data_IF_015696413498
#
_entry.id   IF_015696413498
#
_cell.length_a   1.000
_cell.length_b   1.000
_cell.length_c   1.000
_cell.angle_alpha   90.00
_cell.angle_beta   90.00
_cell.angle_gamma   90.00
#
_symmetry.space_group_name_H-M   'P 1'
#
loop_
_entity.id
_entity.type
_entity.pdbx_description
1 polymer ?
#
# COMPACT_ATOMS: atom_id res chain seq x y z
N UNK A 1 26.70 5.43 -7.65
CA UNK A 1 26.73 5.50 -9.28
C UNK A 1 26.19 4.30 -9.47
N UNK A 2 26.15 2.95 -8.86
CA UNK A 2 25.48 1.46 -9.27
C UNK A 2 24.14 1.88 -9.11
N UNK A 3 23.88 2.67 -7.88
CA UNK A 3 22.11 2.95 -7.90
C UNK A 3 21.23 3.29 -9.14
N UNK A 4 22.03 4.39 -9.73
CA UNK A 4 21.55 5.06 -10.81
C UNK A 4 21.30 4.48 -11.96
N UNK A 5 22.62 3.38 -12.29
CA UNK A 5 22.26 2.61 -13.27
C UNK A 5 21.11 1.97 -13.18
N UNK A 6 21.05 1.41 -11.77
CA UNK A 6 19.96 0.09 -11.35
C UNK A 6 18.56 0.61 -11.30
N UNK A 7 18.37 1.86 -11.15
CA UNK A 7 17.38 2.73 -11.25
C UNK A 7 16.80 2.81 -12.75
N UNK A 8 18.04 3.41 -13.72
CA UNK A 8 17.91 3.41 -14.91
C UNK A 8 17.11 1.87 -15.83
N UNK A 9 17.88 1.20 -15.33
CA UNK A 9 17.20 -0.24 -16.06
C UNK A 9 15.77 -0.48 -15.33
N UNK A 10 15.32 -0.47 -14.20
CA UNK A 10 14.52 -0.81 -13.48
C UNK A 10 13.28 0.22 -13.80
N UNK A 11 13.56 1.63 -14.49
CA UNK A 11 12.31 2.32 -15.42
C UNK A 11 12.27 1.65 -16.61
N UNK A 12 13.69 1.94 -17.12
CA UNK A 12 13.53 0.51 -19.01
C UNK A 12 12.29 -0.30 -18.70
N UNK A 13 12.45 -1.27 -17.51
CA UNK A 13 12.00 -2.68 -17.14
C UNK A 13 10.23 -2.20 -17.27
N UNK A 14 10.11 -1.06 -16.60
CA UNK A 14 8.37 -0.91 -16.34
C UNK A 14 7.90 0.04 -17.88
N UNK A 15 8.85 0.49 -18.23
CA UNK A 15 8.38 1.07 -19.21
C UNK A 15 7.92 -0.04 -20.32
N UNK A 16 8.89 -0.81 -20.56
CA UNK A 16 8.96 -2.01 -21.53
C UNK A 16 8.12 -2.97 -21.41
N UNK A 17 7.26 -3.54 -19.71
CA UNK A 17 6.75 -3.81 -19.42
C UNK A 17 5.11 -3.39 -19.43
N UNK A 18 5.00 -1.96 -19.38
CA UNK A 18 3.57 -1.17 -19.84
C UNK A 18 3.48 -1.51 -21.30
N UNK A 19 4.34 -1.01 -22.07
CA UNK A 19 4.17 -1.01 -22.96
C UNK A 19 3.84 -2.67 -23.83
N UNK A 20 4.46 -3.59 -23.61
CA UNK A 20 4.38 -5.28 -23.76
C UNK A 20 2.81 -5.33 -23.06
N UNK A 21 2.58 -4.84 -22.17
CA UNK A 21 0.30 -4.83 -21.87
C UNK A 21 -0.17 -3.85 -22.46
N UNK A 22 0.26 -3.50 -24.03
CA UNK A 22 -0.85 -2.93 -24.52
C UNK A 22 -0.75 -1.18 -24.35
N UNK A 23 -0.25 -1.07 -23.30
CA UNK A 23 -0.33 0.60 -22.62
C UNK A 23 -1.79 1.13 -22.23
N UNK A 24 -2.26 0.16 -21.54
CA UNK A 24 -3.87 0.35 -21.07
C UNK A 24 -3.30 1.45 -20.06
N UNK A 25 -5.02 2.26 -20.66
CA UNK A 25 -4.47 3.90 -20.07
C UNK A 25 -4.93 3.38 -18.52
N UNK A 26 -5.50 2.42 -17.66
CA UNK A 26 -5.56 1.79 -16.30
C UNK A 26 -4.42 2.38 -15.36
N UNK A 27 -3.17 1.70 -16.42
CA UNK A 27 -1.71 1.51 -16.10
C UNK A 27 -1.25 2.78 -15.69
N UNK A 28 -1.64 3.91 -16.22
CA UNK A 28 -0.92 5.18 -16.29
C UNK A 28 -0.71 6.15 -15.22
N UNK A 29 -1.35 5.70 -14.36
CA UNK A 29 -1.18 6.67 -12.99
C UNK A 29 -0.30 5.66 -12.23
N UNK A 30 -0.18 4.41 -12.29
CA UNK A 30 0.93 3.86 -11.42
C UNK A 30 2.43 4.29 -12.54
N UNK A 31 2.53 3.99 -13.51
CA UNK A 31 3.47 4.34 -14.37
C UNK A 31 4.17 5.71 -13.99
N UNK A 32 3.22 6.63 -14.11
CA UNK A 32 3.71 8.12 -13.84
C UNK A 32 4.26 8.60 -12.46
N UNK A 33 3.34 7.68 -11.36
CA UNK A 33 4.03 7.50 -9.93
C UNK A 33 5.58 6.61 -10.17
N UNK A 34 5.17 5.24 -10.57
CA UNK A 34 6.82 4.72 -10.88
C UNK A 34 7.81 5.65 -11.39
N UNK A 35 7.38 6.42 -12.81
CA UNK A 35 8.32 7.32 -12.93
C UNK A 35 9.30 8.51 -11.90
N UNK A 36 7.68 8.98 -11.43
CA UNK A 36 8.67 10.06 -10.84
C UNK A 36 8.98 9.43 -9.79
N UNK A 37 8.86 8.21 -9.02
CA UNK A 37 9.69 8.05 -8.11
C UNK A 37 11.02 8.19 -8.20
N UNK A 38 11.05 6.71 -9.09
CA UNK A 38 12.63 6.32 -9.77
C UNK A 38 13.59 7.78 -10.40
N UNK A 39 12.74 8.73 -10.85
CA UNK A 39 13.71 9.56 -11.21
C UNK A 39 13.92 10.54 -10.21
N UNK A 40 13.43 10.53 -9.06
CA UNK A 40 13.75 11.65 -7.91
C UNK A 40 14.68 10.63 -7.19
N UNK A 41 14.54 9.26 -7.33
CA UNK A 41 15.94 8.42 -7.17
C UNK A 41 17.47 8.81 -7.44
N UNK A 42 16.81 8.65 -8.82
CA UNK A 42 18.01 8.90 -9.27
C UNK A 42 18.86 10.21 -9.00
N UNK A 43 18.00 11.41 -9.21
CA UNK A 43 18.12 12.69 -9.32
C UNK A 43 19.25 13.17 -7.54
N UNK A 44 18.30 12.44 -6.63
CA UNK A 44 19.18 12.63 -5.45
C UNK A 44 20.67 11.97 -5.37
N UNK A 45 20.38 10.36 -5.64
CA UNK A 45 21.56 9.31 -6.37
C UNK A 45 22.93 10.13 -6.29
N UNK A 46 22.37 11.28 -7.85
CA UNK A 46 23.27 11.99 -8.65
C UNK A 46 23.99 12.89 -8.10
N UNK A 47 23.04 13.49 -7.38
CA UNK A 47 23.22 14.76 -6.22
C UNK A 47 24.42 14.48 -5.53
N UNK A 48 24.61 13.51 -4.78
CA UNK A 48 25.34 12.99 -3.54
C UNK A 48 26.80 12.67 -5.05
N UNK A 49 26.80 11.80 -6.09
CA UNK A 49 27.70 11.59 -6.34
C UNK A 49 28.57 12.83 -6.86
N UNK A 50 27.61 14.51 -7.09
CA UNK A 50 28.63 14.85 -8.07
C UNK A 50 28.58 15.99 -6.78
N UNK A 51 28.20 16.20 -5.94
CA UNK A 51 28.54 16.73 -4.52
C UNK A 51 29.74 15.82 -3.84
N UNK A 52 30.50 14.71 -4.62
CA UNK A 52 31.52 13.99 -3.53
C UNK A 52 32.68 14.41 -4.52
N UNK A 53 32.74 15.34 -5.69
CA UNK A 53 33.41 15.27 -6.66
C UNK A 53 34.50 16.56 -6.51
N UNK A 54 35.67 16.33 -6.57
CA UNK A 54 36.40 18.02 -5.79
C UNK A 54 36.38 18.86 -7.29
N UNK A 55 36.06 18.44 -8.51
CA UNK A 55 36.12 19.47 -9.39
C UNK A 55 34.69 20.29 -9.92
N UNK A 56 33.26 19.68 -8.94
CA UNK A 56 32.10 20.28 -9.86
C UNK A 56 31.20 21.36 -9.39
N UNK A 57 32.01 22.31 -8.70
CA UNK A 57 31.06 23.62 -7.94
C UNK A 57 30.26 24.19 -8.91
N UNK A 58 30.84 24.11 -10.64
CA UNK A 58 30.53 24.90 -11.42
C UNK A 58 29.29 23.87 -12.58
N UNK A 59 29.03 22.72 -12.50
CA UNK A 59 27.89 22.07 -13.09
C UNK A 59 27.19 21.67 -11.97
N UNK A 60 26.80 22.22 -10.84
CA UNK A 60 26.13 21.39 -9.59
C UNK A 60 24.78 22.03 -9.94
N UNK A 61 24.49 23.42 -10.51
CA UNK A 61 23.41 23.95 -11.19
C UNK A 61 22.61 23.31 -12.65
N UNK A 62 23.04 22.65 -12.57
CA UNK A 62 23.16 21.59 -14.35
C UNK A 62 22.54 20.55 -13.65
N UNK A 63 23.48 20.01 -13.02
CA UNK A 63 22.84 18.63 -12.51
C UNK A 63 21.32 19.00 -11.14
N UNK A 64 21.02 20.00 -10.65
CA UNK A 64 19.73 20.60 -9.77
C UNK A 64 18.41 19.98 -10.60
N UNK A 65 17.95 18.94 -11.17
CA UNK A 65 17.01 19.09 -11.72
C UNK A 65 15.61 19.22 -10.84
N UNK A 66 14.94 19.78 -10.66
CA UNK A 66 13.35 20.32 -10.41
C UNK A 66 12.70 19.23 -9.26
N UNK A 67 12.91 19.47 -8.16
CA UNK A 67 12.16 18.07 -7.26
C UNK A 67 10.43 18.20 -7.93
N UNK A 68 10.34 16.78 -8.35
CA UNK A 68 8.71 16.87 -8.52
C UNK A 68 7.75 16.83 -6.97
N UNK A 69 7.24 17.85 -7.07
CA UNK A 69 6.29 17.83 -6.21
C UNK A 69 5.23 17.17 -5.72
N UNK A 70 5.65 15.74 -5.07
CA UNK A 70 4.56 14.52 -4.61
C UNK A 70 3.29 15.02 -4.61
N UNK A 71 2.12 14.84 -4.93
CA UNK A 71 0.85 15.07 -4.98
C UNK A 71 -0.25 13.67 -4.01
N UNK A 72 -0.05 14.14 -2.76
CA UNK A 72 -0.98 13.07 -2.13
C UNK A 72 -1.53 12.53 -2.61
N UNK A 73 -2.77 13.16 -3.29
CA UNK A 73 -4.04 12.95 -4.10
C UNK A 73 -4.12 11.97 -4.98
N UNK A 74 -2.58 11.73 -5.83
CA UNK A 74 -2.52 10.54 -6.82
C UNK A 74 -1.94 9.37 -5.65
N UNK A 75 -0.96 9.57 -5.05
CA UNK A 75 -1.24 8.10 -4.42
C UNK A 75 -2.19 7.34 -3.51
N UNK A 76 -3.31 8.47 -2.81
CA UNK A 76 -4.87 8.30 -2.32
C UNK A 76 -5.72 7.56 -3.84
N UNK A 77 -5.51 8.03 -4.69
CA UNK A 77 -6.29 7.56 -5.93
C UNK A 77 -5.40 5.85 -5.98
N UNK A 78 -4.25 6.15 -6.21
CA UNK A 78 -3.56 4.40 -6.53
C UNK A 78 -4.15 3.09 -5.51
N UNK A 79 -3.90 3.56 -4.04
CA UNK A 79 -4.18 2.92 -2.98
C UNK A 79 -5.96 2.82 -3.36
N UNK A 80 -7.06 3.58 -3.46
CA UNK A 80 -8.11 3.13 -3.46
C UNK A 80 -8.31 1.83 -5.21
N UNK A 81 -7.40 2.42 -5.82
CA UNK A 81 -7.54 1.25 -7.45
C UNK A 81 -6.91 0.31 -6.70
N UNK A 82 -5.96 0.03 -6.23
CA UNK A 82 -5.57 -1.54 -5.19
C UNK A 82 -6.15 -2.19 -4.49
N UNK A 83 -7.19 -1.50 -3.88
CA UNK A 83 -7.58 -1.97 -2.96
C UNK A 83 -9.45 -2.26 -3.29
N UNK A 84 -9.99 -1.44 -4.80
CA UNK A 84 -10.99 -1.84 -5.53
C UNK A 84 -11.07 -2.50 -6.92
N UNK A 85 -10.05 -2.78 -7.37
CA UNK A 85 -9.72 -3.55 -8.86
C UNK A 85 -9.26 -5.04 -9.07
N UNK A 86 -9.87 -5.88 -7.98
CA UNK A 86 -8.18 -7.43 -8.36
C UNK A 86 -8.15 -7.85 -9.67
N UNK A 87 -8.60 -7.11 -10.73
CA UNK A 87 -8.01 -7.33 -11.75
C UNK A 87 -6.67 -6.53 -12.14
N UNK A 88 -6.69 -5.30 -11.65
CA UNK A 88 -5.80 -4.56 -11.55
C UNK A 88 -4.59 -5.14 -10.94
N UNK A 89 -4.68 -5.36 -9.84
CA UNK A 89 -3.61 -6.60 -8.57
C UNK A 89 -3.27 -7.87 -9.30
N UNK A 90 -3.93 -8.47 -9.68
CA UNK A 90 -3.51 -10.09 -10.42
C UNK A 90 -2.61 -9.84 -11.47
N UNK A 91 -3.10 -8.38 -12.60
CA UNK A 91 -2.49 -8.67 -14.05
C UNK A 91 -0.99 -7.79 -13.32
N UNK A 92 -0.56 -7.19 -12.24
CA UNK A 92 0.39 -6.68 -11.99
C UNK A 92 1.59 -7.56 -11.03
N UNK A 93 0.86 -9.06 -10.30
CA UNK A 93 1.37 -9.85 -9.34
C UNK A 93 1.48 -10.89 -10.24
N UNK A 94 1.30 -10.98 -11.39
CA UNK A 94 1.30 -12.41 -12.72
C UNK A 94 2.62 -13.00 -12.28
N UNK A 95 2.59 -13.98 -11.91
CA UNK A 95 3.64 -15.09 -11.80
C UNK A 95 4.51 -14.46 -10.83
N UNK A 96 4.07 -14.09 -9.80
CA UNK A 96 4.48 -14.35 -8.20
C UNK A 96 3.36 -15.70 -7.71
N UNK A 97 4.27 -16.51 -7.13
CA UNK A 97 3.79 -18.13 -6.42
C UNK A 97 2.99 -17.13 -5.47
N UNK A 98 1.99 -17.71 -5.16
CA UNK A 98 0.90 -17.56 -3.79
C UNK A 98 0.95 -18.57 -3.50
N UNK A 99 1.37 -19.01 -1.67
CA UNK A 99 0.97 -20.51 -1.18
C UNK A 99 -0.47 -20.16 -0.58
N UNK A 100 -0.77 -21.50 -0.72
CA UNK A 100 -2.59 -21.30 -0.49
C UNK A 100 -2.37 -21.50 0.82
N UNK A 101 -1.68 -21.68 1.82
CA UNK A 101 -0.86 -21.88 3.31
C UNK A 101 -1.05 -20.88 4.18
N UNK A 102 -1.11 -20.88 5.43
CA UNK A 102 -1.56 -19.26 6.57
C UNK A 102 0.16 -18.85 6.27
N UNK A 103 1.31 -19.10 5.79
CA UNK A 103 2.09 -18.14 5.18
C UNK A 103 1.77 -17.05 4.58
N UNK A 104 2.65 -15.41 5.12
CA UNK A 104 2.32 -14.11 5.05
C UNK A 104 1.57 -13.92 3.94
N UNK A 105 2.38 -14.38 2.60
CA UNK A 105 1.57 -14.03 1.19
C UNK A 105 0.30 -14.63 0.98
N UNK A 106 0.00 -16.21 1.29
CA UNK A 106 -1.34 -16.47 0.99
C UNK A 106 -2.20 -16.21 2.47
N UNK A 107 -1.99 -15.94 3.58
CA UNK A 107 -2.56 -14.63 4.45
C UNK A 107 -3.04 -13.59 3.77
N UNK A 108 -2.17 -12.65 3.39
CA UNK A 108 -2.38 -11.40 2.75
C UNK A 108 -3.24 -11.71 1.29
N UNK A 109 -3.08 -12.61 0.79
CA UNK A 109 -4.33 -12.70 -0.01
C UNK A 109 -5.88 -13.07 -0.31
N UNK A 110 -5.97 -13.95 1.21
CA UNK A 110 -6.76 -14.47 1.73
C UNK A 110 -7.79 -13.23 2.53
N UNK A 111 -7.27 -12.15 3.04
CA UNK A 111 -7.96 -11.20 3.75
C UNK A 111 -8.06 -10.33 2.42
N UNK A 112 -7.11 -10.28 1.31
CA UNK A 112 -8.11 -9.17 0.45
C UNK A 112 -9.10 -10.02 0.03
N UNK A 113 -9.02 -11.01 -0.64
CA UNK A 113 -10.21 -11.91 -1.36
C UNK A 113 -11.94 -11.46 -0.56
N UNK A 114 -11.36 -11.11 1.28
CA UNK A 114 -12.81 -11.16 2.02
C UNK A 114 -13.07 -9.69 1.97
N UNK A 115 -12.01 -8.46 1.99
CA UNK A 115 -11.90 -7.33 1.61
C UNK A 115 -12.89 -6.96 0.76
N UNK A 116 -13.44 -7.38 0.07
CA UNK A 116 -14.34 -7.02 -1.19
C UNK A 116 -15.82 -6.91 -0.47
N UNK A 117 -15.86 -8.46 0.31
CA UNK A 117 -17.34 -8.93 0.97
C UNK A 117 -17.48 -7.78 1.77
N UNK A 118 -16.61 -7.67 2.79
CA UNK A 118 -16.39 -6.89 4.15
C UNK A 118 -16.99 -5.50 3.99
N UNK A 119 -16.16 -4.97 2.08
CA UNK A 119 -16.55 -3.67 2.41
C UNK A 119 -17.67 -2.72 2.26
N UNK A 120 -19.02 -3.19 2.20
CA UNK A 120 -20.32 -3.10 2.45
C UNK A 120 -20.26 -3.02 3.72
N UNK A 121 -20.24 -3.77 4.86
CA UNK A 121 -20.51 -4.04 6.49
C UNK A 121 -19.84 -3.02 6.60
N UNK A 122 -18.36 -2.62 6.43
CA UNK A 122 -17.41 -1.88 6.93
C UNK A 122 -17.98 -0.50 6.78
N UNK A 123 -18.45 -0.53 5.60
CA UNK A 123 -19.16 1.02 5.52
C UNK A 123 -20.41 1.33 6.30
N UNK A 124 -21.01 0.65 6.56
CA UNK A 124 -22.76 0.42 7.17
C UNK A 124 -21.93 0.49 9.02
N UNK A 125 -21.13 0.27 9.15
CA UNK A 125 -20.50 -0.10 10.56
C UNK A 125 -19.77 1.59 10.97
N UNK A 126 -19.02 1.65 10.28
CA UNK A 126 -18.19 2.75 10.10
C UNK A 126 -19.05 4.57 9.91
N UNK A 127 -20.30 4.52 8.89
CA UNK A 127 -21.42 5.65 8.93
C UNK A 127 -21.99 5.56 10.26
N UNK A 128 -22.27 4.49 11.17
CA UNK A 128 -22.84 4.46 12.55
C UNK A 128 -22.27 4.58 13.72
N UNK A 129 -21.00 4.50 13.64
CA UNK A 129 -20.10 5.21 14.53
C UNK A 129 -20.09 6.68 14.33
N UNK A 130 -19.85 7.16 13.12
CA UNK A 130 -19.90 8.35 12.74
C UNK A 130 -20.87 9.37 13.36
N UNK A 131 -22.28 8.75 13.01
CA UNK A 131 -23.14 9.26 13.90
C UNK A 131 -23.25 9.41 15.61
N UNK A 132 -22.23 8.61 15.80
CA UNK A 132 -22.65 8.40 17.69
C UNK A 132 -23.36 7.72 17.61
N UNK A 133 -23.84 6.83 17.11
CA UNK A 133 -25.05 5.93 17.15
C UNK A 133 -24.51 4.59 17.85
N UNK A 134 -23.12 4.25 17.83
CA UNK A 134 -22.33 2.92 17.99
C UNK A 134 -20.88 4.12 19.18
N UNK A 135 -21.04 2.97 20.22
CA UNK A 135 -19.75 3.34 21.34
C UNK A 135 -18.04 3.25 20.16
N UNK A 136 -17.79 4.26 20.88
CA UNK A 136 -16.35 4.35 19.93
C UNK A 136 -15.18 3.30 20.28
N UNK A 137 -15.81 2.49 21.19
CA UNK A 137 -14.66 0.98 21.30
C UNK A 137 -14.30 0.30 19.91
N UNK A 138 -13.40 0.13 19.82
CA UNK A 138 -12.74 -0.84 18.76
C UNK A 138 -13.14 -2.37 18.59
N UNK A 139 -13.59 -3.54 17.31
CA UNK A 139 -13.51 -4.93 17.85
C UNK A 139 -14.67 -5.40 18.28
N UNK A 140 -14.63 -6.17 19.35
CA UNK A 140 -15.80 -7.12 19.59
C UNK A 140 -16.94 -6.08 20.75
N UNK A 141 -16.53 -4.92 20.84
CA UNK A 141 -17.74 -4.48 21.85
C UNK A 141 -18.08 -3.89 20.88
N UNK A 142 -18.32 -3.15 19.49
CA UNK A 142 -18.57 -2.48 18.81
C UNK A 142 -19.38 -3.45 17.86
N UNK A 143 -19.39 -4.63 17.49
CA UNK A 143 -19.84 -5.62 16.66
C UNK A 143 -21.01 -6.41 17.90
N UNK A 144 -20.74 -6.23 18.86
CA UNK A 144 -21.80 -7.04 19.60
C UNK A 144 -22.95 -5.41 19.99
N UNK A 145 -22.59 -4.15 20.28
CA UNK A 145 -23.74 -3.57 20.02
C UNK A 145 -24.37 -3.37 18.74
N UNK A 146 -23.82 -3.58 17.51
CA UNK A 146 -23.98 -3.31 16.03
C UNK A 146 -25.52 -4.50 16.34
N UNK A 147 -25.14 -5.53 16.47
CA UNK A 147 -26.60 -6.96 16.44
C UNK A 147 -27.52 -6.32 17.42
N UNK A 148 -27.21 -6.40 18.56
CA UNK A 148 -28.01 -5.24 19.52
C UNK A 148 -29.34 -4.65 19.26
N UNK A 149 -28.37 -3.82 18.56
CA UNK A 149 -29.23 -2.67 17.65
C UNK A 149 -30.08 -3.31 16.91
N UNK A 150 -29.86 -4.59 16.37
CA UNK A 150 -30.51 -4.72 14.76
C UNK A 150 -29.88 -4.63 13.54
N UNK A 151 -28.43 -3.95 13.68
CA UNK A 151 -27.90 -3.31 12.25
C UNK A 151 -27.07 -4.04 11.60
N UNK A 152 -26.87 -5.36 12.53
CA UNK A 152 -25.78 -6.58 11.66
C UNK A 152 -27.15 -7.67 12.39
N UNK A 153 -27.07 -8.63 11.53
CA UNK A 153 -27.34 -9.97 11.63
C UNK A 153 -26.34 -10.90 12.39
N UNK A 154 -26.37 -11.57 13.76
CA UNK A 154 -25.39 -12.43 13.81
C UNK A 154 -24.58 -12.97 12.93
N UNK A 155 -24.99 -13.64 11.58
CA UNK A 155 -23.73 -13.72 11.02
C UNK A 155 -23.13 -12.88 9.89
N UNK A 156 -23.42 -11.68 9.92
CA UNK A 156 -22.77 -10.98 9.40
C UNK A 156 -21.37 -10.16 10.22
N UNK A 157 -21.73 -10.35 11.70
CA UNK A 157 -21.20 -9.94 12.75
C UNK A 157 -19.69 -10.63 12.77
N UNK A 158 -20.45 -12.28 13.08
CA UNK A 158 -19.43 -13.06 12.98
C UNK A 158 -18.31 -13.35 11.76
N UNK A 159 -19.07 -12.87 10.51
CA UNK A 159 -17.73 -13.13 9.04
C UNK A 159 -16.96 -11.95 9.04
N UNK A 160 -17.57 -10.76 9.84
CA UNK A 160 -16.62 -9.65 10.12
C UNK A 160 -15.60 -9.55 11.37
N UNK A 161 -15.79 -10.51 12.06
CA UNK A 161 -14.77 -10.48 12.99
C UNK A 161 -13.90 -11.90 12.21
N UNK A 162 -14.12 -13.16 11.69
CA UNK A 162 -13.19 -13.59 11.38
C UNK A 162 -11.95 -12.78 10.10
N UNK A 163 -13.08 -11.34 9.44
CA UNK A 163 -12.30 -10.93 8.63
C UNK A 163 -11.47 -10.55 9.37
N UNK A 164 -11.56 -9.53 10.11
CA UNK A 164 -10.75 -9.07 11.14
C UNK A 164 -9.75 -9.45 12.18
N UNK A 165 -9.88 -10.52 12.39
CA UNK A 165 -9.07 -11.36 12.60
C UNK A 165 -7.95 -11.92 12.09
N UNK A 166 -8.20 -12.22 10.19
CA UNK A 166 -7.55 -12.18 9.12
C UNK A 166 -6.56 -11.14 9.12
N UNK A 167 -7.35 -9.84 8.98
CA UNK A 167 -6.91 -8.96 9.24
C UNK A 167 -5.92 -8.43 9.86
N UNK A 168 -5.71 -8.66 10.84
CA UNK A 168 -5.31 -8.36 11.97
C UNK A 168 -3.55 -8.84 12.07
N UNK A 169 -4.30 -10.82 11.49
CA UNK A 169 -2.75 -11.46 11.44
C UNK A 169 -2.01 -10.95 10.46
N UNK A 170 -2.72 -10.25 9.21
CA UNK A 170 -1.08 -9.64 8.13
C UNK A 170 -0.83 -8.71 8.24
N UNK A 171 -1.29 -7.85 8.97
CA UNK A 171 -0.86 -6.52 9.64
C UNK A 171 0.46 -6.67 11.08
N UNK A 172 0.15 -7.64 12.12
CA UNK A 172 0.90 -8.00 12.69
C UNK A 172 2.01 -9.19 11.90
N UNK A 173 2.93 -8.04 11.79
CA UNK A 173 4.24 -8.67 11.07
C UNK A 173 4.95 -9.16 12.91
N UNK A 174 5.48 -10.24 12.88
CA UNK A 174 6.44 -11.39 14.01
C UNK A 174 7.82 -10.58 14.27
N UNK A 175 8.18 -9.35 13.68
CA UNK A 175 9.27 -8.63 13.24
C UNK A 175 9.62 -7.89 14.60
N UNK A 176 8.26 -7.47 15.29
CA UNK A 176 8.78 -6.66 16.89
C UNK A 176 8.38 -7.50 17.89
N UNK A 177 9.05 -8.35 18.75
CA UNK A 177 8.49 -8.38 20.04
C UNK A 177 7.72 -7.28 20.62
N UNK A 178 7.00 -7.40 21.64
CA UNK A 178 6.49 -5.83 22.56
C UNK A 178 7.66 -5.44 23.07
N UNK A 179 8.37 -6.22 23.91
CA UNK A 179 9.95 -5.71 24.13
C UNK A 179 10.65 -4.86 23.79
N UNK A 180 10.61 -4.88 22.62
CA UNK A 180 11.14 -3.64 21.59
C UNK A 180 10.83 -2.23 21.52
N UNK A 181 8.95 -2.62 21.83
CA UNK A 181 8.76 -1.50 21.53
C UNK A 181 8.42 -0.43 22.95
N UNK A 182 9.10 -0.88 23.79
CA UNK A 182 9.60 -0.36 25.03
C UNK A 182 10.69 -0.18 25.17
N UNK A 183 10.73 1.25 24.82
CA UNK A 183 12.73 1.75 24.57
C UNK A 183 12.94 1.69 26.18
N UNK A 184 13.62 1.38 26.87
CA UNK A 184 13.66 0.95 28.32
C UNK A 184 14.62 2.48 28.40
N UNK A 185 14.02 3.76 29.16
CA UNK A 185 14.45 4.98 30.06
C UNK A 185 15.33 4.34 30.60
N UNK A 186 17.11 4.65 30.05
CA UNK A 186 17.81 4.53 30.79
C UNK A 186 17.49 6.05 31.54
#
# INVERSE_FOLDING_TARGET
>A
MADVLSDLYILSCVLKKHNDNKAPSSDKLLLKLSMEEGLDRIRENLSLVVNNLPMVSTFRDIFSLPKNIKKDKDYSKLSHKLLSDRKFVDRHTKGIFIYKNDLAMGALYQAYDLLEKMETTYKKIMKLARKKELSQSYGDVMLKEAVEKSILTQKEADEYKDFENKLHKVISVDEFANEELFRKTV
#
